data_IF_936872031612
#
_entry.id   IF_936872031612
#
_cell.length_a   1.000
_cell.length_b   1.000
_cell.length_c   1.000
_cell.angle_alpha   90.00
_cell.angle_beta   90.00
_cell.angle_gamma   90.00
#
_symmetry.space_group_name_H-M   'P 1'
#
loop_
_entity.id
_entity.type
_entity.pdbx_description
1 polymer ?
#
# COMPACT_ATOMS: atom_id res chain seq x y z
N UNK A 1 -0.20 5.28 15.95
CA UNK A 1 1.15 5.79 14.99
C UNK A 1 0.78 5.54 13.39
N UNK A 2 0.76 6.37 12.49
CA UNK A 2 0.67 6.90 11.25
C UNK A 2 2.04 7.56 10.38
N UNK A 3 2.24 7.09 9.27
CA UNK A 3 3.34 7.56 8.76
C UNK A 3 3.80 7.18 7.11
N UNK A 4 4.81 7.65 6.34
CA UNK A 4 4.96 7.02 4.94
C UNK A 4 6.34 6.74 4.91
N UNK A 5 6.87 5.72 4.13
CA UNK A 5 8.18 5.40 3.86
C UNK A 5 8.85 5.99 2.55
N UNK A 6 9.61 6.81 2.89
CA UNK A 6 10.72 7.38 1.40
C UNK A 6 10.80 6.52 0.57
N UNK A 7 10.42 7.39 -0.88
CA UNK A 7 10.32 6.12 -2.34
C UNK A 7 11.24 7.30 -3.61
N UNK A 8 11.15 6.54 -4.25
CA UNK A 8 11.77 7.58 -5.26
C UNK A 8 12.99 7.63 -5.44
N UNK A 9 14.35 7.67 -4.80
CA UNK A 9 15.61 7.95 -4.60
C UNK A 9 16.27 7.45 -5.52
N UNK A 10 16.98 8.43 -6.55
CA UNK A 10 17.56 8.03 -7.36
C UNK A 10 18.82 7.05 -7.43
N UNK A 11 18.92 6.32 -8.22
CA UNK A 11 19.76 5.25 -8.43
C UNK A 11 21.84 5.41 -7.91
N UNK A 12 21.95 4.64 -6.92
CA UNK A 12 22.83 3.96 -6.23
C UNK A 12 23.24 5.54 -5.45
N UNK A 13 21.95 6.11 -4.82
CA UNK A 13 21.99 7.32 -3.83
C UNK A 13 20.64 6.24 -2.81
N UNK A 14 21.50 6.57 -1.21
CA UNK A 14 20.50 6.12 -0.36
C UNK A 14 18.84 6.40 0.16
N UNK A 15 18.39 6.27 0.37
CA UNK A 15 17.27 6.41 0.99
C UNK A 15 17.46 7.45 2.36
N UNK A 16 16.99 8.99 2.47
CA UNK A 16 17.52 9.84 3.43
C UNK A 16 16.14 10.39 3.95
N UNK A 17 16.23 10.90 5.43
CA UNK A 17 15.32 11.35 6.21
C UNK A 17 15.64 12.08 7.21
N UNK A 18 15.27 13.87 6.68
CA UNK A 18 15.75 15.26 7.37
C UNK A 18 15.31 15.35 8.66
N UNK A 19 15.98 15.64 9.53
CA UNK A 19 15.71 16.29 11.29
C UNK A 19 16.65 17.44 11.23
N UNK A 20 16.55 18.53 12.16
CA UNK A 20 17.15 19.93 12.06
C UNK A 20 17.76 20.02 11.34
N UNK A 21 17.48 20.05 9.72
CA UNK A 21 18.85 20.45 8.97
C UNK A 21 19.81 19.28 8.42
N UNK A 22 19.61 17.91 8.99
CA UNK A 22 20.35 16.80 8.81
C UNK A 22 19.78 15.75 8.72
N UNK A 23 20.58 14.99 7.24
CA UNK A 23 20.40 13.93 7.02
C UNK A 23 20.52 12.90 7.28
N UNK A 24 19.60 12.02 7.18
CA UNK A 24 20.11 10.54 8.30
C UNK A 24 19.76 9.66 7.12
N UNK A 25 20.58 8.62 7.07
CA UNK A 25 20.29 7.06 6.49
C UNK A 25 20.08 5.85 7.21
N UNK A 26 18.79 4.82 6.84
CA UNK A 26 18.73 3.90 8.24
C UNK A 26 18.08 4.45 9.45
N UNK A 27 17.21 5.47 8.78
CA UNK A 27 17.05 6.26 10.27
C UNK A 27 14.95 6.27 9.82
N UNK A 28 14.58 7.06 11.17
CA UNK A 28 12.64 7.24 11.06
C UNK A 28 13.17 8.37 11.82
N UNK A 29 12.40 9.39 11.28
CA UNK A 29 11.99 10.99 12.25
C UNK A 29 10.52 10.52 12.32
N UNK A 30 10.44 11.21 13.72
CA UNK A 30 8.80 10.95 14.15
C UNK A 30 8.41 12.12 15.01
N UNK A 31 7.29 12.45 15.17
CA UNK A 31 7.14 13.64 16.27
C UNK A 31 5.64 12.83 17.09
N UNK A 32 5.67 13.01 18.19
CA UNK A 32 4.71 13.03 18.97
C UNK A 32 3.90 14.01 19.22
N UNK A 33 2.68 13.99 18.94
CA UNK A 33 1.33 14.71 18.85
C UNK A 33 0.57 14.57 19.92
N UNK A 34 0.42 15.43 20.84
CA UNK A 34 -0.83 15.68 21.62
C UNK A 34 -1.83 16.89 21.27
N UNK A 35 -3.72 16.28 20.49
CA UNK A 35 -4.22 17.21 20.17
C UNK A 35 -5.05 17.82 22.15
N UNK A 36 -4.76 18.82 22.47
CA UNK A 36 -4.98 19.24 23.50
C UNK A 36 -6.75 20.18 23.20
N UNK A 37 -7.16 20.00 22.32
CA UNK A 37 -8.87 20.88 22.05
C UNK A 37 -9.82 19.79 21.58
N UNK A 38 -9.29 18.67 21.01
CA UNK A 38 -9.78 17.59 20.36
C UNK A 38 -9.07 16.19 20.39
N UNK A 39 -9.88 15.31 19.34
CA UNK A 39 -9.08 14.14 19.53
C UNK A 39 -8.61 14.00 17.85
N UNK A 40 -7.59 13.04 18.28
CA UNK A 40 -6.83 12.19 17.09
C UNK A 40 -7.22 11.17 16.53
N UNK A 41 -7.58 10.67 15.75
CA UNK A 41 -8.00 9.68 14.71
C UNK A 41 -7.09 9.31 13.89
N UNK A 42 -6.81 8.06 13.68
CA UNK A 42 -6.42 6.92 12.24
C UNK A 42 -6.89 6.11 11.93
N UNK A 43 -7.20 6.32 10.25
CA UNK A 43 -7.76 5.33 9.60
C UNK A 43 -7.03 4.79 8.63
N UNK A 44 -7.23 3.91 7.91
CA UNK A 44 -6.65 2.92 7.11
C UNK A 44 -7.87 2.42 5.75
N UNK A 45 -7.37 3.18 4.34
CA UNK A 45 -8.56 2.42 3.08
C UNK A 45 -7.53 1.53 2.79
N UNK A 46 -8.31 0.37 2.60
CA UNK A 46 -7.43 -0.94 1.28
C UNK A 46 -8.92 -0.81 -0.17
N UNK A 47 -8.47 -0.54 -1.10
CA UNK A 47 -9.43 -0.65 -1.96
C UNK A 47 -9.23 -1.91 -3.20
N UNK A 48 -8.22 -3.15 -2.63
CA UNK A 48 -8.34 -4.01 -3.28
C UNK A 48 -9.12 -5.32 -2.30
N UNK A 49 -9.73 -6.36 -3.05
CA UNK A 49 -10.49 -7.54 -2.57
C UNK A 49 -9.62 -8.48 -3.25
N UNK A 50 -9.85 -10.10 -2.55
CA UNK A 50 -9.31 -10.84 -2.84
C UNK A 50 -10.35 -11.85 -4.60
N UNK A 51 -9.38 -11.73 -5.59
CA UNK A 51 -10.02 -12.46 -6.49
C UNK A 51 -10.99 -13.64 -6.27
N UNK A 52 -10.74 -14.28 -5.62
CA UNK A 52 -11.28 -15.50 -5.12
C UNK A 52 -11.06 -15.91 -3.53
N UNK A 53 -11.83 -17.06 -3.58
CA UNK A 53 -11.55 -18.06 -1.61
C UNK A 53 -10.09 -18.57 -2.09
N UNK A 54 -9.37 -18.74 -3.49
CA UNK A 54 -8.37 -19.86 -3.32
C UNK A 54 -6.87 -18.70 -3.14
N UNK A 55 -6.44 -19.46 -2.68
CA UNK A 55 -4.85 -19.19 -1.96
C UNK A 55 -3.77 -20.23 -2.18
N UNK A 56 -2.67 -19.78 -2.37
CA UNK A 56 -1.68 -20.41 -3.00
C UNK A 56 -0.75 -20.34 -1.75
N UNK A 57 0.43 -21.24 -1.36
CA UNK A 57 1.37 -21.01 -0.79
C UNK A 57 2.83 -21.33 -1.22
N UNK A 58 3.77 -20.20 -0.71
CA UNK A 58 5.08 -19.61 -1.20
C UNK A 58 6.05 -20.91 -1.24
N UNK A 59 5.66 -21.67 -1.82
CA UNK A 59 7.19 -23.09 -2.17
C UNK A 59 8.35 -22.44 -1.63
N UNK A 60 8.55 -21.43 -2.59
CA UNK A 60 10.19 -21.39 -2.77
C UNK A 60 10.34 -20.02 -3.03
N UNK A 61 11.25 -19.39 -1.99
CA UNK A 61 11.39 -17.85 -1.91
C UNK A 61 13.18 -17.89 -1.78
N UNK A 62 13.12 -16.58 -2.29
CA UNK A 62 14.60 -16.02 -1.92
C UNK A 62 13.94 -14.69 -0.66
N UNK A 63 14.34 -14.53 0.75
CA UNK A 63 14.01 -13.55 1.45
C UNK A 63 15.04 -12.40 0.95
N UNK A 64 16.19 -12.38 1.21
CA UNK A 64 17.17 -12.12 0.75
C UNK A 64 17.02 -10.77 -0.13
N UNK A 65 16.40 -11.00 -1.12
CA UNK A 65 16.05 -10.71 -2.67
C UNK A 65 14.80 -10.28 -2.62
N UNK A 66 13.61 -10.52 -1.51
CA UNK A 66 12.37 -10.30 -1.74
C UNK A 66 11.96 -11.06 -3.06
N UNK A 67 11.88 -12.25 -3.23
CA UNK A 67 12.05 -12.84 -4.38
C UNK A 67 10.90 -14.05 -4.02
N UNK A 68 9.70 -14.34 -4.83
CA UNK A 68 8.87 -15.13 -5.12
C UNK A 68 9.29 -16.16 -5.82
N UNK A 69 9.82 -17.54 -6.15
CA UNK A 69 10.44 -18.29 -6.91
C UNK A 69 9.12 -19.02 -7.64
N UNK A 70 8.33 -19.84 -6.11
CA UNK A 70 7.37 -20.45 -6.48
C UNK A 70 6.12 -20.61 -5.44
N UNK A 71 4.98 -20.69 -6.62
CA UNK A 71 3.88 -20.78 -6.01
C UNK A 71 3.32 -22.43 -6.08
N UNK A 72 2.93 -23.05 -4.82
CA UNK A 72 2.28 -24.41 -5.01
C UNK A 72 3.33 -25.13 -6.23
N UNK A 73 4.85 -24.93 -5.97
CA UNK A 73 5.73 -26.05 -6.56
C UNK A 73 5.77 -25.72 -7.95
N UNK A 74 4.73 -24.50 -9.01
CA UNK A 74 5.27 -23.63 -9.68
C UNK A 74 5.88 -22.63 -9.86
N UNK A 75 6.25 -22.22 -10.87
CA UNK A 75 6.55 -20.37 -11.24
C UNK A 75 5.88 -19.44 -10.74
N UNK A 76 6.41 -19.02 -10.00
CA UNK A 76 4.89 -17.98 -9.52
C UNK A 76 4.29 -16.97 -10.58
N UNK A 77 5.26 -16.88 -11.34
CA UNK A 77 4.64 -15.73 -12.62
C UNK A 77 3.25 -16.58 -13.27
N UNK A 78 3.44 -18.02 -13.76
CA UNK A 78 2.94 -19.13 -14.12
C UNK A 78 1.73 -19.40 -13.31
N UNK A 79 1.43 -18.98 -12.05
CA UNK A 79 0.38 -19.47 -11.63
C UNK A 79 -0.45 -18.12 -11.23
N UNK A 80 0.58 -16.93 -11.46
CA UNK A 80 -1.00 -15.28 -11.38
C UNK A 80 -0.84 -15.77 -12.79
N UNK A 81 -0.68 -15.79 -13.80
CA UNK A 81 -0.66 -15.85 -15.15
C UNK A 81 -2.00 -16.35 -15.95
N UNK A 82 -1.52 -17.81 -14.86
CA UNK A 82 -2.55 -18.88 -15.52
C UNK A 82 -4.50 -18.50 -14.68
N UNK A 83 -3.75 -17.87 -13.46
CA UNK A 83 -5.65 -17.42 -12.62
C UNK A 83 -6.03 -16.54 -13.31
N UNK A 84 -4.66 -15.51 -13.21
CA UNK A 84 -5.91 -14.10 -13.68
C UNK A 84 -6.18 -13.78 -15.18
N UNK A 85 -5.55 -14.75 -15.64
CA UNK A 85 -5.36 -14.58 -17.38
C UNK A 85 -4.55 -13.57 -17.61
N UNK A 86 -3.57 -12.95 -17.37
CA UNK A 86 -2.62 -11.97 -17.74
C UNK A 86 -1.80 -12.55 -18.35
N UNK A 87 -1.27 -12.14 -20.14
CA UNK A 87 0.22 -12.64 -19.96
C UNK A 87 1.52 -12.29 -19.49
N UNK A 88 2.30 -13.08 -19.53
CA UNK A 88 3.69 -12.79 -18.36
C UNK A 88 4.35 -11.45 -18.24
N UNK A 89 4.33 -11.05 -19.70
CA UNK A 89 5.21 -9.66 -19.86
C UNK A 89 3.98 -8.44 -19.47
N UNK A 90 2.91 -8.79 -18.34
CA UNK A 90 2.42 -7.75 -18.36
C UNK A 90 2.25 -8.00 -16.87
N UNK A 91 2.56 -9.10 -16.23
CA UNK A 91 2.32 -8.79 -15.02
C UNK A 91 2.58 -7.68 -13.80
N UNK A 92 3.94 -7.26 -13.94
CA UNK A 92 4.33 -6.28 -13.65
C UNK A 92 3.74 -5.22 -13.33
N UNK A 93 3.15 -4.87 -14.78
CA UNK A 93 2.28 -3.65 -15.22
C UNK A 93 0.95 -3.60 -14.67
N UNK A 94 0.27 -5.21 -14.27
CA UNK A 94 -0.75 -5.18 -13.93
C UNK A 94 -1.02 -4.98 -12.28
N UNK A 95 0.13 -4.60 -11.76
CA UNK A 95 0.24 -4.28 -10.18
C UNK A 95 -0.23 -3.61 -9.82
N UNK A 96 -1.30 -2.56 -10.62
CA UNK A 96 -1.96 -1.59 -9.92
C UNK A 96 -3.57 -2.18 -10.12
N UNK A 97 -3.62 -3.16 -10.81
CA UNK A 97 -5.13 -3.61 -10.64
C UNK A 97 -5.42 -4.84 -10.03
N UNK A 98 -4.18 -6.32 -9.83
CA UNK A 98 -4.15 -7.35 -9.01
C UNK A 98 -2.91 -7.09 -8.44
N UNK A 99 -2.70 -7.04 -7.65
CA UNK A 99 -1.64 -6.65 -6.55
C UNK A 99 -1.67 -8.48 -5.88
N UNK A 100 -0.55 -8.95 -4.90
CA UNK A 100 -0.75 -9.89 -4.61
C UNK A 100 -0.83 -9.38 -3.18
N UNK A 101 -1.48 -10.13 -2.03
CA UNK A 101 -1.83 -10.02 -0.42
C UNK A 101 -1.17 -11.55 -0.11
N UNK A 102 -0.36 -11.22 0.80
CA UNK A 102 -0.21 -11.94 2.13
C UNK A 102 -0.46 -12.16 2.94
N UNK A 103 -1.54 -13.13 3.68
CA UNK A 103 -2.58 -13.49 4.65
C UNK A 103 -1.48 -13.79 5.60
N UNK A 104 -2.03 -12.73 7.03
CA UNK A 104 -1.26 -13.22 8.31
C UNK A 104 -2.89 -13.32 9.29
N UNK A 105 -2.94 -14.14 10.10
CA UNK A 105 -4.34 -14.13 10.70
C UNK A 105 -5.60 -13.88 9.62
N UNK A 106 -6.35 -13.22 10.42
CA UNK A 106 -7.41 -12.54 9.35
C UNK A 106 -7.30 -11.44 8.38
N UNK A 107 -6.01 -10.76 8.15
CA UNK A 107 -5.51 -9.73 7.79
C UNK A 107 -5.14 -10.07 6.57
N UNK A 108 -5.26 -9.56 5.43
CA UNK A 108 -4.26 -9.50 4.39
C UNK A 108 -3.83 -7.94 3.51
N UNK A 109 -2.20 -8.58 3.54
CA UNK A 109 -1.52 -7.81 3.45
C UNK A 109 -0.88 -7.64 2.06
N UNK A 110 -0.63 -6.16 1.16
CA UNK A 110 -0.45 -6.25 0.24
C UNK A 110 0.96 -6.30 -0.31
N UNK A 111 1.22 -7.15 -0.93
CA UNK A 111 2.37 -7.43 -1.35
C UNK A 111 2.80 -6.80 -3.29
N UNK A 112 3.36 -5.40 -3.15
CA UNK A 112 3.53 -4.93 -4.29
C UNK A 112 4.59 -5.54 -5.27
N UNK A 113 4.41 -6.26 -6.17
CA UNK A 113 5.43 -6.60 -7.12
C UNK A 113 6.21 -5.24 -8.15
N UNK A 114 7.53 -5.37 -7.60
CA UNK A 114 8.39 -4.21 -8.70
C UNK A 114 9.24 -5.03 -9.75
N UNK A 115 9.08 -6.17 -10.23
CA UNK A 115 10.25 -6.98 -10.91
C UNK A 115 9.82 -8.50 -11.46
N UNK A 116 9.83 -9.08 -12.45
CA UNK A 116 9.97 -10.13 -12.98
C UNK A 116 10.97 -10.73 -13.61
N UNK A 117 11.83 -11.84 -12.92
CA UNK A 117 13.05 -12.33 -13.98
C UNK A 117 12.57 -13.57 -15.25
N UNK A 118 13.67 -13.68 -16.18
CA UNK A 118 13.05 -14.61 -17.43
C UNK A 118 12.82 -16.36 -16.82
N UNK A 119 12.75 -16.37 -15.52
CA UNK A 119 12.25 -17.69 -14.90
C UNK A 119 10.70 -18.02 -14.56
N UNK A 120 10.13 -16.50 -14.17
CA UNK A 120 9.04 -16.36 -13.99
C UNK A 120 9.16 -16.13 -12.25
N UNK A 121 10.30 -15.69 -11.63
CA UNK A 121 10.52 -14.91 -10.06
C UNK A 121 9.76 -13.70 -9.91
N UNK A 122 8.85 -13.73 -9.08
CA UNK A 122 8.26 -12.34 -8.78
C UNK A 122 8.89 -11.79 -7.97
N UNK A 123 9.80 -10.26 -7.96
CA UNK A 123 10.08 -9.23 -6.95
C UNK A 123 9.21 -8.74 -6.68
N UNK A 124 9.23 -8.57 -5.52
CA UNK A 124 8.36 -7.21 -4.35
C UNK A 124 9.48 -6.60 -3.59
N UNK A 125 8.19 -5.15 -3.09
CA UNK A 125 8.75 -4.36 -2.43
C UNK A 125 8.75 -5.57 -0.83
N UNK A 126 8.22 -6.21 -0.56
CA UNK A 126 7.70 -6.91 0.79
C UNK A 126 8.41 -7.99 1.18
N UNK A 127 9.05 -8.65 1.91
CA UNK A 127 9.46 -10.02 2.21
C UNK A 127 7.94 -11.07 1.98
N UNK A 128 8.04 -12.27 1.22
CA UNK A 128 7.40 -13.08 1.33
C UNK A 128 8.39 -13.77 2.13
N UNK A 129 7.96 -14.63 3.14
CA UNK A 129 8.65 -16.16 3.87
C UNK A 129 8.04 -17.36 3.03
N UNK A 130 9.26 -18.10 3.13
CA UNK A 130 8.34 -20.16 2.47
C UNK A 130 7.19 -19.70 3.49
N UNK A 131 6.12 -20.74 2.71
CA UNK A 131 5.30 -21.38 3.62
C UNK A 131 4.25 -20.15 3.73
N UNK A 132 4.00 -18.32 3.22
CA UNK A 132 3.30 -17.67 3.29
C UNK A 132 1.92 -18.14 2.55
N UNK A 133 1.16 -17.81 2.85
CA UNK A 133 -0.48 -18.09 2.26
C UNK A 133 -0.62 -16.89 1.52
N UNK A 134 -0.95 -17.04 -0.10
CA UNK A 134 -0.79 -15.62 -0.64
C UNK A 134 -2.25 -15.51 -1.14
N UNK A 135 -2.61 -14.95 -1.79
CA UNK A 135 -3.85 -14.59 -2.82
C UNK A 135 -3.62 -14.07 -3.33
N UNK A 136 -4.05 -13.50 -4.82
CA UNK A 136 -3.86 -12.50 -5.95
C UNK A 136 -5.29 -11.63 -5.23
N UNK A 137 -5.26 -10.27 -5.81
CA UNK A 137 -6.24 -8.95 -5.19
C UNK A 137 -6.79 -8.61 -6.90
N UNK A 138 -7.48 -8.05 -6.70
CA UNK A 138 -8.72 -7.17 -7.57
C UNK A 138 -9.14 -5.95 -6.94
N UNK A 139 -8.69 -5.24 -8.13
CA UNK A 139 -9.36 -3.80 -7.69
C UNK A 139 -10.82 -3.59 -7.40
N UNK A 140 -11.03 -3.18 -6.26
CA UNK A 140 -12.47 -3.30 -6.01
C UNK A 140 -13.71 -1.56 -6.37
N UNK A 141 -14.47 -1.51 -5.53
CA UNK A 141 -15.40 -0.34 -6.17
C UNK A 141 -14.67 0.46 -5.38
N UNK A 142 -13.27 1.36 -5.53
CA UNK A 142 -12.79 2.36 -4.70
C UNK A 142 -13.08 3.17 -4.48
N UNK A 143 -14.01 3.79 -5.28
CA UNK A 143 -14.96 4.86 -5.37
C UNK A 143 -15.59 4.83 -4.27
N UNK A 144 -16.77 4.05 -4.01
CA UNK A 144 -17.57 3.76 -3.12
C UNK A 144 -16.83 3.32 -1.87
N UNK A 145 -15.26 2.80 -1.54
CA UNK A 145 -14.54 2.54 -0.32
C UNK A 145 -14.41 3.83 0.13
N UNK A 146 -13.81 4.96 -1.05
CA UNK A 146 -13.51 6.19 -0.35
C UNK A 146 -14.31 7.36 0.22
N UNK A 147 -15.81 6.72 -0.62
CA UNK A 147 -16.98 7.47 0.12
C UNK A 147 -17.58 7.48 1.38
N UNK A 148 -17.50 5.50 1.79
CA UNK A 148 -17.48 4.92 2.75
C UNK A 148 -16.20 5.45 4.04
N UNK A 149 -14.85 5.85 3.78
CA UNK A 149 -14.37 5.93 4.56
C UNK A 149 -14.25 7.90 5.02
N UNK A 150 -14.97 8.65 4.06
CA UNK A 150 -15.14 10.35 4.04
C UNK A 150 -16.68 10.45 5.44
N UNK A 151 -17.23 9.32 5.14
CA UNK A 151 -18.73 8.87 5.73
C UNK A 151 -18.27 8.61 7.04
N UNK A 152 -17.27 7.72 7.44
CA UNK A 152 -16.96 7.12 8.52
C UNK A 152 -16.05 8.22 9.13
N UNK A 153 -15.43 8.94 9.26
CA UNK A 153 -14.82 10.47 9.29
C UNK A 153 -15.61 11.08 9.78
N UNK A 154 -16.75 11.66 9.22
CA UNK A 154 -17.67 12.49 9.03
C UNK A 154 -18.33 12.28 10.54
N UNK A 155 -18.59 10.67 10.69
CA UNK A 155 -19.47 10.51 11.63
C UNK A 155 -18.83 10.47 13.05
N UNK A 156 -17.44 9.76 12.87
CA UNK A 156 -16.83 10.15 13.98
C UNK A 156 -16.14 11.45 14.85
N UNK A 157 -15.95 12.56 13.62
CA UNK A 157 -15.50 13.18 13.97
C UNK A 157 -16.52 14.74 13.66
N UNK A 158 -17.01 15.95 15.08
CA UNK A 158 -17.89 16.67 14.93
C UNK A 158 -17.21 17.85 14.41
N UNK A 159 -15.57 17.92 14.40
CA UNK A 159 -15.21 19.28 14.18
C UNK A 159 -13.69 18.69 13.41
N UNK A 160 -13.42 18.88 12.07
CA UNK A 160 -12.56 18.66 11.61
C UNK A 160 -11.32 19.74 10.84
N UNK A 161 -9.96 19.64 12.10
CA UNK A 161 -9.33 20.80 12.21
C UNK A 161 -8.66 20.49 11.07
N UNK A 162 -7.93 19.03 10.83
CA UNK A 162 -6.71 18.65 9.55
C UNK A 162 -7.28 17.79 9.21
N UNK A 163 -7.06 17.50 8.11
CA UNK A 163 -7.05 16.00 7.60
C UNK A 163 -5.24 15.54 6.74
N UNK A 164 -4.40 14.82 7.79
CA UNK A 164 -3.19 14.49 7.09
C UNK A 164 -3.39 13.03 6.29
N UNK A 165 -3.07 13.14 4.57
CA UNK A 165 -3.77 11.53 4.74
C UNK A 165 -2.30 11.51 3.44
N UNK A 166 -1.75 10.06 3.78
CA UNK A 166 -0.15 9.24 3.59
C UNK A 166 -0.69 8.04 2.38
N UNK A 167 -0.48 8.39 1.27
CA UNK A 167 -0.76 7.80 0.12
C UNK A 167 0.12 7.27 -0.22
N UNK A 168 -0.02 5.83 -0.66
CA UNK A 168 0.76 4.60 -1.39
C UNK A 168 1.38 5.28 -2.92
N UNK A 169 2.40 5.23 -3.47
CA UNK A 169 3.05 5.77 -4.88
C UNK A 169 2.49 5.20 -5.73
N UNK A 170 1.87 3.59 -5.55
CA UNK A 170 0.88 2.92 -6.40
C UNK A 170 -0.03 3.06 -6.37
N UNK A 171 -0.91 3.40 -5.11
CA UNK A 171 -2.54 3.82 -5.34
C UNK A 171 -2.37 5.05 -6.25
N UNK A 172 -1.59 5.77 -6.01
CA UNK A 172 -1.08 7.29 -6.90
C UNK A 172 -1.38 7.02 -8.47
N UNK A 173 -0.48 6.50 -8.57
CA UNK A 173 0.05 6.06 -9.61
C UNK A 173 -1.27 5.50 -10.83
N UNK A 174 -2.08 4.59 -9.77
CA UNK A 174 -3.48 3.78 -10.69
C UNK A 174 -4.69 5.44 -10.57
N UNK A 175 -4.68 5.93 -9.89
CA UNK A 175 -5.54 7.00 -9.82
C UNK A 175 -4.70 8.05 -10.75
N UNK A 176 -3.59 8.28 -10.80
CA UNK A 176 -3.06 9.51 -12.65
C UNK A 176 -3.74 8.50 -13.34
N UNK A 177 -3.52 7.43 -13.84
CA UNK A 177 -3.97 6.57 -15.08
C UNK A 177 -5.22 6.51 -15.42
N UNK A 178 -6.30 6.26 -14.18
CA UNK A 178 -7.65 6.39 -14.16
C UNK A 178 -7.82 8.00 -14.28
N UNK A 179 -7.13 9.04 -14.27
CA UNK A 179 -7.44 10.51 -14.40
C UNK A 179 -8.26 10.50 -13.12
N UNK A 180 -8.70 10.37 -12.06
CA UNK A 180 -9.12 10.29 -11.01
C UNK A 180 -8.51 10.89 -9.61
N UNK A 181 -6.86 11.33 -9.90
CA UNK A 181 -6.70 11.84 -8.26
C UNK A 181 -7.49 13.75 -8.01
N UNK A 182 -7.22 13.96 -9.38
CA UNK A 182 -8.06 15.37 -9.24
C UNK A 182 -9.32 15.34 -8.49
N UNK A 183 -9.90 14.24 -8.56
CA UNK A 183 -11.60 14.06 -8.26
C UNK A 183 -11.18 13.68 -6.78
N UNK A 184 -10.19 12.59 -6.45
CA UNK A 184 -9.93 12.06 -5.02
C UNK A 184 -9.24 13.48 -3.82
N UNK A 185 -8.52 14.19 -4.67
CA UNK A 185 -8.09 15.58 -4.01
C UNK A 185 -9.26 16.51 -3.44
N UNK A 186 -9.88 16.89 -4.46
CA UNK A 186 -10.90 17.41 -3.88
C UNK A 186 -11.93 17.08 -3.06
N UNK A 187 -12.33 15.57 -2.75
CA UNK A 187 -13.47 15.16 -2.21
C UNK A 187 -12.85 14.92 -0.59
N UNK A 188 -11.21 14.41 -0.80
CA UNK A 188 -11.17 14.79 0.66
C UNK A 188 -10.43 16.20 0.81
N UNK A 189 -11.03 17.29 0.71
CA UNK A 189 -10.52 18.83 0.97
C UNK A 189 -12.59 18.86 1.26
N UNK A 190 -12.94 18.13 1.14
CA UNK A 190 -14.56 18.51 1.64
C UNK A 190 -14.42 18.13 3.13
N UNK A 191 -13.61 17.32 3.55
CA UNK A 191 -13.69 16.72 4.87
C UNK A 191 -13.24 18.29 5.74
N UNK A 192 -12.65 18.83 5.13
CA UNK A 192 -12.09 19.67 5.86
C UNK A 192 -10.51 20.54 5.63
N UNK A 193 -9.90 21.44 5.75
CA UNK A 193 -8.47 21.45 5.63
C UNK A 193 -7.36 20.03 5.44
N UNK A 194 -7.35 19.96 4.25
CA UNK A 194 -6.35 18.76 4.02
C UNK A 194 -4.56 18.96 3.45
N UNK A 195 -3.92 17.94 4.25
CA UNK A 195 -2.60 17.90 3.42
C UNK A 195 -2.18 16.34 3.29
N UNK A 196 -2.22 16.33 1.77
CA UNK A 196 -1.82 14.81 0.88
C UNK A 196 -0.47 14.55 0.89
N UNK A 197 0.18 13.48 1.39
CA UNK A 197 1.47 13.06 0.70
C UNK A 197 1.65 11.90 0.22
N UNK A 198 2.69 11.58 -0.62
CA UNK A 198 2.64 10.32 -1.06
C UNK A 198 3.75 9.46 -0.73
N UNK A 199 3.67 8.52 -0.41
CA UNK A 199 4.68 7.66 0.56
C UNK A 199 5.35 6.11 -0.35
N UNK A 200 6.41 5.71 -0.09
CA UNK A 200 6.88 3.83 -0.38
C UNK A 200 6.08 2.97 -0.07
N UNK A 201 4.77 3.31 0.95
CA UNK A 201 4.13 2.78 1.94
C UNK A 201 3.98 3.59 3.00
N UNK A 202 2.74 2.98 3.68
CA UNK A 202 2.30 3.60 4.65
C UNK A 202 1.97 2.24 5.77
N UNK A 203 2.66 3.34 7.51
CA UNK A 203 2.53 2.61 8.74
C UNK A 203 1.33 3.20 9.04
N UNK A 204 0.34 1.99 9.87
CA UNK A 204 -0.67 2.01 10.74
C UNK A 204 -0.95 1.35 11.46
N UNK A 205 -0.46 2.16 12.98
CA UNK A 205 -0.61 1.42 13.93
C UNK A 205 0.89 0.70 14.19
N UNK A 206 0.50 -0.55 14.06
CA UNK A 206 1.88 -1.52 14.44
C UNK A 206 2.12 -2.34 13.03
N UNK A 207 1.69 -1.73 11.88
CA UNK A 207 1.18 -2.85 10.45
C UNK A 207 2.21 -1.41 9.95
N UNK A 208 2.87 -2.18 8.83
CA UNK A 208 3.34 -1.74 7.42
C UNK A 208 2.69 -2.04 6.46
N UNK A 209 1.74 -1.54 5.75
CA UNK A 209 0.96 -1.54 4.71
C UNK A 209 1.27 -0.63 3.42
N UNK A 210 1.00 -1.36 2.36
CA UNK A 210 1.43 -0.80 0.87
C UNK A 210 -0.20 -0.58 -0.22
N UNK A 211 -0.24 0.23 -1.14
CA UNK A 211 -1.24 0.35 -1.99
C UNK A 211 -2.54 0.85 -1.33
N UNK A 212 -1.97 1.55 0.07
CA UNK A 212 -3.35 1.86 0.73
C UNK A 212 -3.48 3.15 0.93
N UNK A 213 -3.97 4.23 1.37
CA UNK A 213 -3.96 4.96 2.22
C UNK A 213 -4.13 4.90 3.80
N UNK A 214 -3.83 5.50 4.15
CA UNK A 214 -3.57 5.87 5.90
C UNK A 214 -3.57 7.34 6.11
N UNK A 215 -4.91 7.79 6.71
CA UNK A 215 -4.94 9.50 7.19
C UNK A 215 -5.16 9.90 8.80
N UNK A 216 -4.60 10.86 9.13
CA UNK A 216 -5.07 11.16 10.22
C UNK A 216 -5.66 12.59 10.53
N UNK A 217 -6.51 12.13 11.56
CA UNK A 217 -8.12 13.04 11.27
C UNK A 217 -7.49 13.96 13.08
N UNK A 218 -7.66 15.48 12.81
CA UNK A 218 -7.41 16.15 13.89
C UNK A 218 -8.67 17.28 14.16
N UNK A 219 -9.32 16.60 15.63
CA UNK A 219 -10.65 17.78 15.95
C UNK A 219 -10.13 18.93 16.77
#
# INVERSE_FOLDING_TARGET
LAGGTVFGVPDGKPPVVAYNGELYEDACVYALIKNTTGKIRVYKENIYEKTSAQSHFATKVDVSRKALIELDGRPAADVYSAELGIPRDKIVDNVLVNPMGRAVGDHVFISSMNGMDANGTLTNYKRINKNDCIYFLSLGDYKATEQQTRQQIQQDASHISLVLSIDCIYRYLLYEKEGYFSTYAKDMAVLGPHLGIVGGGEQYNNQHVNQTMVCVVFE
#
